data_IF_220770046641
#
_entry.id   IF_220770046641
#
_cell.length_a   1.000
_cell.length_b   1.000
_cell.length_c   1.000
_cell.angle_alpha   90.00
_cell.angle_beta   90.00
_cell.angle_gamma   90.00
#
_symmetry.space_group_name_H-M   'P 1'
#
loop_
_entity.id
_entity.type
_entity.pdbx_description
1 polymer ?
#
# COMPACT_ATOMS: atom_id res chain seq x y z
N UNK A 1 10.22 -48.94 54.91
CA UNK A 1 9.86 -49.05 53.27
C UNK A 1 9.03 -48.02 53.19
N UNK A 2 8.21 -46.62 53.35
CA UNK A 2 7.17 -46.21 53.08
C UNK A 2 7.38 -44.08 53.43
N UNK A 3 8.50 -44.27 53.39
CA UNK A 3 9.10 -42.82 53.18
C UNK A 3 9.46 -42.01 52.35
N UNK A 4 10.23 -43.56 51.60
CA UNK A 4 10.65 -42.96 50.12
C UNK A 4 9.92 -42.81 48.92
N UNK A 5 8.93 -43.89 49.11
CA UNK A 5 8.04 -43.65 47.59
C UNK A 5 7.05 -42.16 47.66
N UNK A 6 7.10 -41.27 49.30
CA UNK A 6 6.23 -40.51 49.42
C UNK A 6 6.65 -39.47 48.72
N UNK A 7 7.74 -38.98 48.67
CA UNK A 7 8.78 -37.86 47.86
C UNK A 7 9.31 -38.24 46.71
N UNK A 8 9.02 -39.05 46.06
CA UNK A 8 9.47 -39.71 44.78
C UNK A 8 7.86 -38.91 43.89
N UNK A 9 6.87 -39.14 44.60
CA UNK A 9 5.65 -38.19 43.75
C UNK A 9 5.46 -36.99 44.22
N UNK A 10 6.13 -36.23 44.86
CA UNK A 10 5.71 -35.08 44.97
C UNK A 10 7.21 -34.09 44.04
N UNK A 11 7.97 -35.20 44.05
CA UNK A 11 9.17 -34.09 42.31
C UNK A 11 8.76 -34.37 41.41
N UNK A 12 7.77 -35.58 41.28
CA UNK A 12 7.24 -35.81 39.79
C UNK A 12 5.72 -34.33 39.64
N UNK A 13 5.06 -34.36 40.37
CA UNK A 13 4.16 -33.03 40.39
C UNK A 13 4.72 -31.67 40.43
N UNK A 14 5.86 -31.42 40.75
CA UNK A 14 6.46 -30.32 40.75
C UNK A 14 7.54 -29.98 39.36
N UNK A 15 7.92 -31.28 38.32
CA UNK A 15 8.51 -31.17 37.26
C UNK A 15 6.98 -30.89 36.42
N UNK A 16 6.10 -31.27 36.45
CA UNK A 16 5.11 -31.07 35.30
C UNK A 16 4.59 -29.63 35.42
N UNK A 17 4.44 -28.67 36.48
CA UNK A 17 4.14 -27.74 36.92
C UNK A 17 4.91 -26.07 35.78
N UNK A 18 6.13 -26.79 35.34
CA UNK A 18 6.73 -25.39 35.03
C UNK A 18 6.45 -24.81 34.01
N UNK A 19 5.99 -25.96 32.72
CA UNK A 19 6.15 -25.72 31.42
C UNK A 19 4.80 -25.04 30.58
N UNK A 20 3.96 -24.51 31.48
CA UNK A 20 2.77 -23.88 31.39
C UNK A 20 2.70 -22.05 32.12
N UNK A 21 3.64 -21.39 31.93
CA UNK A 21 4.32 -20.06 31.49
C UNK A 21 4.98 -19.76 30.68
N UNK A 22 4.37 -19.19 29.37
CA UNK A 22 4.33 -18.67 28.52
C UNK A 22 4.35 -18.92 27.30
N UNK A 23 2.48 -20.15 26.94
CA UNK A 23 1.77 -19.49 26.04
C UNK A 23 1.18 -18.47 26.78
N UNK A 24 2.15 -17.05 26.69
CA UNK A 24 1.38 -15.86 25.94
C UNK A 24 0.33 -15.85 24.87
N UNK A 25 -0.96 -14.88 24.94
CA UNK A 25 -1.45 -14.61 24.02
C UNK A 25 -0.68 -13.85 22.75
N UNK A 26 -0.17 -15.30 22.28
CA UNK A 26 0.64 -14.27 20.65
C UNK A 26 -0.23 -14.17 20.14
N UNK A 27 -1.07 -12.86 19.84
CA UNK A 27 -1.27 -12.09 19.09
C UNK A 27 0.23 -11.62 18.01
N UNK A 28 0.03 -13.07 17.06
CA UNK A 28 0.95 -12.62 15.94
C UNK A 28 1.02 -11.26 15.06
N UNK A 29 1.27 -9.89 15.50
CA UNK A 29 1.02 -8.73 14.64
C UNK A 29 1.43 -8.80 13.65
N UNK A 30 -0.29 -8.58 12.81
CA UNK A 30 -0.27 -8.50 11.58
C UNK A 30 -0.04 -8.95 10.09
N UNK A 31 -0.81 -8.99 9.65
CA UNK A 31 -0.50 -9.60 7.91
C UNK A 31 1.21 -9.40 7.50
N UNK A 32 1.77 -9.61 6.92
CA UNK A 32 3.02 -9.10 5.95
C UNK A 32 2.85 -8.59 4.79
N UNK A 33 3.66 -7.38 4.19
CA UNK A 33 3.66 -6.48 3.40
C UNK A 33 2.73 -7.19 2.27
N UNK A 34 3.17 -8.23 1.69
CA UNK A 34 2.39 -9.21 0.52
C UNK A 34 1.44 -9.36 0.85
N UNK A 35 0.48 -10.32 1.75
CA UNK A 35 -0.67 -9.89 2.12
C UNK A 35 -1.59 -8.91 2.34
N UNK A 36 -0.88 -7.44 2.96
CA UNK A 36 -1.42 -6.62 2.80
C UNK A 36 -1.83 -5.82 1.47
N UNK A 37 -0.56 -6.05 0.62
CA UNK A 37 -0.74 -5.88 -0.97
C UNK A 37 -2.29 -6.75 -1.35
N UNK A 38 -2.50 -7.81 -1.08
CA UNK A 38 -3.69 -8.94 -1.83
C UNK A 38 -5.01 -8.32 -0.34
N UNK A 39 -5.10 -8.01 0.25
CA UNK A 39 -5.91 -7.39 0.91
C UNK A 39 -6.29 -5.56 0.40
N UNK A 40 -5.44 -4.93 0.53
CA UNK A 40 -5.49 -3.88 -0.46
C UNK A 40 -6.52 -3.71 -1.92
N UNK A 41 -5.63 -4.96 -2.77
CA UNK A 41 -6.38 -4.94 -4.13
C UNK A 41 -7.51 -5.43 -4.29
N UNK A 42 -8.01 -6.55 -3.10
CA UNK A 42 -9.18 -7.01 -3.40
C UNK A 42 -10.15 -6.26 -2.48
N UNK A 43 -9.88 -5.20 -1.79
CA UNK A 43 -10.98 -3.76 -1.37
C UNK A 43 -11.18 -3.07 -2.71
N UNK A 44 -10.25 -2.72 -3.18
CA UNK A 44 -10.30 -1.70 -4.73
C UNK A 44 -10.66 -2.62 -5.81
N UNK A 45 -10.83 -3.60 -5.93
CA UNK A 45 -10.99 -4.26 -6.80
C UNK A 45 -11.88 -4.01 -8.01
N UNK A 46 -13.05 -3.65 -7.03
CA UNK A 46 -14.48 -2.95 -8.16
C UNK A 46 -13.80 -1.66 -9.04
N UNK A 47 -12.63 -0.80 -8.12
CA UNK A 47 -12.25 0.34 -8.70
C UNK A 47 -11.64 -0.13 -10.24
N UNK A 48 -10.62 -0.81 -9.54
CA UNK A 48 -9.64 -1.57 -10.73
C UNK A 48 -10.52 -2.17 -12.30
N UNK A 49 -11.44 -3.21 -12.22
CA UNK A 49 -12.07 -3.71 -12.92
C UNK A 49 -13.17 -2.60 -13.95
N UNK A 50 -13.51 -1.58 -13.19
CA UNK A 50 -13.84 -0.71 -13.59
C UNK A 50 -13.42 0.43 -14.72
N UNK A 51 -11.63 0.75 -14.07
CA UNK A 51 -10.97 1.17 -15.13
C UNK A 51 -10.33 0.46 -16.69
N UNK A 52 -10.62 -0.57 -15.83
CA UNK A 52 -10.51 -1.91 -17.43
C UNK A 52 -11.25 -1.42 -18.61
N UNK A 53 -12.85 -1.82 -17.87
CA UNK A 53 -13.88 -1.67 -18.54
C UNK A 53 -13.90 -0.55 -19.52
N UNK A 54 -13.69 0.50 -18.94
CA UNK A 54 -13.65 2.35 -19.55
C UNK A 54 -12.74 2.33 -20.24
N UNK A 55 -11.63 1.34 -20.11
CA UNK A 55 -10.37 1.64 -21.47
C UNK A 55 -10.86 0.72 -22.58
N UNK A 56 -10.30 1.40 -23.94
CA UNK A 56 -10.33 0.83 -25.19
C UNK A 56 -9.30 -0.71 -25.02
N UNK A 57 -8.45 -0.54 -24.65
CA UNK A 57 -6.89 -0.90 -24.50
C UNK A 57 -7.50 -2.27 -23.50
N UNK A 58 -8.13 -2.51 -22.90
CA UNK A 58 -8.51 -3.42 -21.54
C UNK A 58 -10.17 -4.20 -22.26
N UNK A 59 -10.20 -5.26 -21.67
CA UNK A 59 -11.31 -6.35 -22.50
C UNK A 59 -11.69 -5.95 -23.58
N UNK A 60 -10.85 -6.52 -24.46
CA UNK A 60 -10.62 -5.96 -26.16
C UNK A 60 -11.75 -6.50 -26.48
N UNK A 61 -12.49 -7.53 -26.53
CA UNK A 61 -13.68 -7.92 -26.99
C UNK A 61 -14.83 -8.44 -25.66
N UNK A 62 -15.73 -8.73 -26.34
CA UNK A 62 -17.08 -8.89 -25.69
C UNK A 62 -17.40 -9.72 -24.57
N UNK A 63 -16.70 -10.74 -24.68
CA UNK A 63 -16.61 -12.19 -23.81
C UNK A 63 -15.72 -11.58 -22.65
N UNK A 64 -14.61 -11.21 -22.74
CA UNK A 64 -13.50 -10.47 -21.37
C UNK A 64 -14.52 -9.52 -21.22
N UNK A 65 -15.10 -8.71 -21.51
CA UNK A 65 -16.26 -7.36 -20.96
C UNK A 65 -17.34 -7.94 -19.87
N UNK A 66 -17.63 -8.81 -20.74
CA UNK A 66 -19.27 -9.90 -20.01
C UNK A 66 -18.35 -10.47 -18.76
N UNK A 67 -17.64 -11.33 -19.00
CA UNK A 67 -16.85 -11.66 -17.31
C UNK A 67 -16.31 -11.08 -16.31
N UNK A 68 -15.98 -9.63 -16.71
CA UNK A 68 -15.46 -8.77 -15.97
C UNK A 68 -16.23 -7.44 -15.24
N UNK A 69 -17.53 -7.88 -16.12
CA UNK A 69 -18.63 -6.99 -15.47
C UNK A 69 -19.66 -8.06 -14.59
N UNK A 70 -19.44 -9.24 -14.73
CA UNK A 70 -19.62 -10.27 -14.17
C UNK A 70 -18.84 -10.32 -12.32
N UNK A 71 -17.62 -10.34 -12.71
CA UNK A 71 -17.19 -10.26 -11.37
C UNK A 71 -17.59 -9.12 -10.66
N UNK A 72 -17.60 -7.74 -11.21
CA UNK A 72 -17.76 -6.34 -10.57
C UNK A 72 -19.08 -6.62 -10.03
N UNK A 73 -20.14 -7.35 -10.85
CA UNK A 73 -21.31 -7.29 -10.10
C UNK A 73 -21.77 -8.17 -9.18
N UNK A 74 -21.07 -9.30 -8.54
CA UNK A 74 -20.60 -10.03 -8.27
C UNK A 74 -20.26 -9.90 -6.74
N UNK A 75 -18.86 -9.14 -7.18
CA UNK A 75 -18.57 -8.55 -5.74
C UNK A 75 -18.62 -8.09 -4.57
N UNK A 76 -20.32 -7.29 -4.31
CA UNK A 76 -20.96 -7.35 -3.20
C UNK A 76 -21.48 -8.16 -2.46
N UNK A 77 -21.48 -9.66 -3.37
CA UNK A 77 -21.42 -10.61 -3.03
C UNK A 77 -20.18 -11.69 -1.55
N UNK A 78 -19.32 -11.63 -2.57
CA UNK A 78 -18.08 -11.96 -2.18
C UNK A 78 -17.37 -11.15 -1.10
N UNK A 79 -17.90 -9.63 -0.94
CA UNK A 79 -17.15 -9.37 -0.02
C UNK A 79 -17.91 -9.33 1.51
N UNK A 80 -19.37 -10.28 1.55
CA UNK A 80 -20.18 -10.26 2.79
C UNK A 80 -19.37 -11.92 3.17
N UNK A 81 -18.75 -12.77 2.41
CA UNK A 81 -17.93 -13.71 3.43
C UNK A 81 -16.85 -13.66 4.02
N UNK A 82 -16.64 -13.51 5.13
CA UNK A 82 -15.52 -13.14 6.53
C UNK A 82 -14.23 -13.95 6.21
N UNK A 83 -14.20 -15.23 5.14
CA UNK A 83 -13.21 -16.04 4.96
C UNK A 83 -13.01 -15.78 3.34
N UNK A 84 -13.29 -14.91 3.35
CA UNK A 84 -13.27 -14.85 1.56
C UNK A 84 -11.54 -15.13 1.04
N UNK A 85 -10.38 -14.25 1.67
CA UNK A 85 -9.03 -14.52 1.46
C UNK A 85 -8.73 -14.92 2.59
N UNK A 86 -7.84 -16.42 2.61
CA UNK A 86 -7.36 -17.21 3.23
C UNK A 86 -6.05 -17.28 2.77
N UNK A 87 -4.74 -17.01 3.90
CA UNK A 87 -3.49 -16.83 3.84
C UNK A 87 -3.03 -18.80 4.31
N UNK A 88 -2.50 -19.86 3.43
CA UNK A 88 -2.28 -20.77 3.94
C UNK A 88 -0.73 -20.70 3.15
N UNK A 89 -0.08 -21.67 3.37
CA UNK A 89 1.57 -22.21 2.92
C UNK A 89 1.36 -23.33 2.58
N UNK A 90 1.80 -23.87 1.52
CA UNK A 90 1.97 -25.66 1.29
C UNK A 90 2.75 -26.43 1.09
N UNK A 91 4.01 -25.42 1.93
CA UNK A 91 5.47 -26.32 3.02
C UNK A 91 4.95 -26.55 4.39
N UNK A 92 3.91 -25.78 4.83
CA UNK A 92 3.31 -26.05 6.50
C UNK A 92 1.89 -27.25 6.13
N UNK A 93 1.37 -27.37 4.52
CA UNK A 93 0.18 -27.62 4.96
C UNK A 93 0.59 -28.31 3.65
N UNK A 94 0.82 -29.45 3.20
CA UNK A 94 1.24 -30.71 1.81
C UNK A 94 0.18 -30.81 1.28
N UNK A 95 0.15 -30.55 -0.09
CA UNK A 95 -1.25 -31.36 -1.10
C UNK A 95 -1.93 -29.69 -1.42
N UNK A 96 -1.84 -28.92 -0.30
CA UNK A 96 -3.21 -27.80 -0.69
C UNK A 96 -3.09 -27.12 -1.55
N UNK A 97 -2.23 -26.63 -2.35
CA UNK A 97 -1.93 -26.19 -3.51
C UNK A 97 -1.41 -26.59 -4.73
N UNK A 98 -1.43 -28.48 -4.66
CA UNK A 98 -0.85 -29.12 -5.92
C UNK A 98 -2.22 -29.07 -6.98
N UNK A 99 -2.06 -29.42 -8.02
CA UNK A 99 -3.05 -29.12 -9.30
C UNK A 99 -2.21 -29.57 -10.14
N UNK A 100 -2.29 -30.98 -10.56
CA UNK A 100 -1.64 -31.52 -12.14
C UNK A 100 -0.50 -31.40 -11.50
N UNK A 101 0.07 -31.74 -10.65
CA UNK A 101 1.21 -31.97 -10.08
C UNK A 101 2.46 -30.64 -9.77
N UNK A 102 1.73 -29.71 -9.96
CA UNK A 102 2.19 -28.49 -9.95
C UNK A 102 1.75 -27.41 -8.66
N UNK A 103 2.75 -26.68 -7.86
CA UNK A 103 1.98 -25.91 -7.24
C UNK A 103 1.54 -24.46 -7.35
N UNK A 104 0.51 -24.30 -7.45
CA UNK A 104 0.03 -22.82 -7.68
C UNK A 104 0.29 -22.26 -6.95
N UNK A 105 -0.07 -21.11 -7.21
CA UNK A 105 0.01 -19.44 -6.16
C UNK A 105 -1.50 -19.18 -5.78
N UNK A 106 -2.61 -19.49 -6.01
CA UNK A 106 -3.73 -19.60 -5.59
C UNK A 106 -4.62 -20.24 -5.88
N UNK A 107 -5.71 -20.59 -5.22
CA UNK A 107 -6.68 -21.67 -5.48
C UNK A 107 -7.83 -21.02 -4.62
N UNK A 108 -9.29 -21.64 -5.92
CA UNK A 108 -10.67 -21.42 -4.99
C UNK A 108 -11.62 -22.59 -5.65
N UNK A 109 -12.93 -22.38 -5.18
CA UNK A 109 -13.99 -22.46 -6.04
C UNK A 109 -14.65 -22.54 -6.68
N UNK A 110 -15.69 -22.82 -7.74
CA UNK A 110 -16.78 -22.53 -8.71
C UNK A 110 -17.70 -21.72 -8.32
N UNK A 111 -18.01 -21.38 -7.93
CA UNK A 111 -19.36 -20.80 -6.78
C UNK A 111 -18.98 -19.73 -5.90
N UNK A 112 -19.96 -17.82 -6.53
CA UNK A 112 -19.79 -16.91 -5.69
C UNK A 112 -19.20 -17.21 -4.47
N UNK A 113 -18.95 -16.20 -4.03
CA UNK A 113 -18.45 -16.39 -1.84
C UNK A 113 -17.62 -17.52 -1.67
N UNK A 114 -17.23 -18.60 -2.59
CA UNK A 114 -16.23 -19.38 -2.25
C UNK A 114 -14.99 -18.76 -2.00
N UNK A 115 -14.47 -19.32 -0.48
CA UNK A 115 -12.81 -18.65 -0.16
C UNK A 115 -12.16 -18.76 -1.52
N UNK A 116 -11.05 -17.63 -1.62
CA UNK A 116 -9.69 -18.00 -2.27
C UNK A 116 -8.82 -17.95 -1.41
N UNK A 117 -7.68 -18.81 -1.31
CA UNK A 117 -7.10 -19.45 -1.11
C UNK A 117 -5.64 -19.03 -1.39
N UNK A 118 -4.57 -18.25 -0.88
CA UNK A 118 -3.42 -17.71 -1.15
C UNK A 118 -2.57 -18.57 -0.90
N UNK A 119 -1.11 -19.00 -1.52
CA UNK A 119 -0.30 -19.55 -0.72
C UNK A 119 0.41 -18.81 -0.39
N UNK A 120 1.22 -18.52 0.60
CA UNK A 120 1.66 -17.82 1.26
C UNK A 120 3.37 -17.54 1.15
N UNK A 121 3.72 -19.28 0.71
CA UNK A 121 4.99 -19.28 -0.23
C UNK A 121 5.68 -19.00 -1.44
N UNK A 122 4.58 -18.28 -1.80
CA UNK A 122 4.70 -17.41 -3.13
C UNK A 122 4.39 -15.87 -3.33
N UNK A 123 4.28 -15.46 -2.05
CA UNK A 123 4.17 -13.64 -1.82
C UNK A 123 5.25 -12.95 -1.35
N UNK A 124 6.48 -13.64 -1.32
CA UNK A 124 7.74 -13.44 -1.49
C UNK A 124 8.79 -13.50 -2.17
N UNK A 125 8.34 -12.98 -3.54
CA UNK A 125 9.94 -13.67 -4.74
C UNK A 125 10.90 -13.06 -5.12
N UNK A 126 12.26 -14.07 -4.85
CA UNK A 126 13.67 -13.07 -4.65
C UNK A 126 13.34 -12.46 -6.18
N UNK A 127 14.58 -11.43 -6.17
CA UNK A 127 14.54 -10.49 -7.75
C UNK A 127 16.17 -11.26 -7.87
N UNK A 128 16.71 -10.84 -9.14
CA UNK A 128 18.09 -11.41 -9.94
C UNK A 128 19.04 -10.58 -8.83
N UNK A 129 18.62 -9.90 -7.47
CA UNK A 129 19.98 -10.03 -6.55
C UNK A 129 19.32 -10.47 -5.05
N UNK A 130 18.41 -11.60 -5.35
CA UNK A 130 18.76 -12.76 -4.63
C UNK A 130 17.68 -11.97 -3.40
N UNK A 131 17.10 -10.83 -3.66
CA UNK A 131 16.50 -9.78 -2.60
C UNK A 131 15.09 -10.52 -2.28
N UNK A 132 14.51 -10.77 -1.36
CA UNK A 132 13.04 -11.04 -1.20
C UNK A 132 12.03 -9.58 -1.37
N UNK A 133 11.23 -9.49 -2.69
CA UNK A 133 10.08 -8.66 -2.78
C UNK A 133 9.00 -9.66 -2.64
N UNK A 134 7.94 -8.01 -2.09
CA UNK A 134 6.91 -8.44 -1.90
C UNK A 134 5.79 -8.89 -2.73
N UNK A 135 4.93 -9.71 -3.20
CA UNK A 135 3.51 -9.42 -4.52
C UNK A 135 3.46 -7.92 -4.39
N UNK A 136 3.23 -7.41 -5.50
CA UNK A 136 2.94 -6.13 -5.86
C UNK A 136 1.39 -6.12 -5.49
N UNK A 137 0.56 -5.12 -5.64
CA UNK A 137 -0.28 -4.77 -6.14
C UNK A 137 -1.38 -5.29 -6.85
N UNK A 138 -0.54 -4.86 -8.56
CA UNK A 138 -0.71 -4.94 -9.28
C UNK A 138 -0.93 -6.79 -9.96
N UNK A 139 -0.20 -7.55 -9.47
CA UNK A 139 0.57 -8.78 -9.40
C UNK A 139 -1.13 -9.52 -8.64
N UNK A 140 -1.38 -8.70 -7.22
CA UNK A 140 -2.53 -9.14 -6.61
C UNK A 140 -3.73 -9.02 -7.05
N UNK A 141 -4.05 -7.64 -7.85
CA UNK A 141 -5.05 -7.72 -8.69
C UNK A 141 -5.45 -8.88 -9.92
N UNK A 142 -4.10 -9.08 -10.19
CA UNK A 142 -4.07 -10.40 -11.43
C UNK A 142 -4.68 -11.78 -10.66
N UNK A 143 -3.85 -12.04 -9.86
CA UNK A 143 -4.27 -13.10 -9.17
C UNK A 143 -6.36 -13.29 -8.55
N UNK A 144 -6.24 -12.05 -8.17
CA UNK A 144 -7.98 -12.08 -7.32
C UNK A 144 -8.82 -11.76 -8.57
N UNK A 145 -8.31 -11.64 -9.67
CA UNK A 145 -9.07 -11.73 -11.30
C UNK A 145 -9.36 -12.96 -11.75
N UNK A 146 -8.45 -13.38 -11.79
CA UNK A 146 -8.63 -15.10 -11.97
C UNK A 146 -9.51 -15.88 -10.83
N UNK A 147 -9.09 -15.88 -9.86
CA UNK A 147 -9.71 -16.51 -9.29
C UNK A 147 -11.12 -15.74 -9.24
N UNK A 148 -11.57 -14.78 -8.84
CA UNK A 148 -12.89 -14.43 -9.02
C UNK A 148 -13.51 -14.70 -10.45
N UNK A 149 -12.92 -14.92 -11.13
CA UNK A 149 -13.33 -15.32 -12.80
C UNK A 149 -13.89 -16.88 -13.09
N UNK A 150 -12.98 -17.95 -11.96
CA UNK A 150 -13.82 -19.29 -12.16
C UNK A 150 -15.21 -19.22 -10.81
N UNK A 151 -15.46 -18.04 -10.28
CA UNK A 151 -16.77 -18.19 -9.99
C UNK A 151 -18.07 -17.56 -10.21
N UNK A 152 -17.42 -17.36 -11.88
CA UNK A 152 -18.64 -16.82 -12.71
C UNK A 152 -19.07 -17.88 -13.71
N UNK A 153 -17.76 -18.70 -13.54
CA UNK A 153 -17.57 -19.74 -15.38
C UNK A 153 -17.71 -21.23 -14.93
N UNK A 154 -18.70 -21.54 -14.75
CA UNK A 154 -18.77 -23.39 -14.41
C UNK A 154 -18.48 -23.18 -16.16
N UNK A 155 -17.33 -24.21 -16.40
CA UNK A 155 -17.22 -25.23 -17.45
C UNK A 155 -16.87 -24.81 -18.93
N UNK A 156 -16.20 -23.71 -19.03
CA UNK A 156 -15.76 -23.61 -20.49
C UNK A 156 -14.39 -24.30 -20.73
N UNK A 157 -14.40 -24.77 -21.90
CA UNK A 157 -13.12 -25.23 -21.98
C UNK A 157 -12.13 -24.08 -22.47
N UNK A 158 -10.95 -24.12 -22.12
CA UNK A 158 -9.58 -22.97 -21.96
C UNK A 158 -9.97 -21.85 -20.80
N UNK A 159 -10.73 -22.21 -20.23
CA UNK A 159 -11.18 -21.05 -19.23
C UNK A 159 -9.93 -20.38 -18.46
N UNK A 160 -8.91 -21.74 -18.27
CA UNK A 160 -7.50 -20.95 -17.23
C UNK A 160 -7.10 -19.96 -17.94
N UNK A 161 -6.60 -20.51 -19.09
CA UNK A 161 -5.98 -19.33 -20.46
C UNK A 161 -6.48 -17.67 -20.42
N UNK A 162 -8.05 -17.66 -20.72
CA UNK A 162 -8.07 -16.62 -20.64
C UNK A 162 -8.76 -15.80 -19.34
N UNK A 163 -8.80 -16.40 -18.08
CA UNK A 163 -8.52 -15.86 -16.85
C UNK A 163 -7.30 -15.21 -16.40
N UNK A 164 -6.46 -15.79 -16.93
CA UNK A 164 -4.57 -15.44 -17.19
C UNK A 164 -4.63 -14.09 -18.16
N UNK A 165 -5.41 -14.54 -18.79
CA UNK A 165 -5.03 -12.93 -19.93
C UNK A 165 -6.13 -12.05 -19.55
N UNK A 166 -7.36 -11.75 -18.52
CA UNK A 166 -7.75 -10.34 -18.40
C UNK A 166 -7.46 -10.56 -17.07
N UNK A 167 -6.93 -10.60 -16.12
CA UNK A 167 -6.69 -10.78 -14.83
C UNK A 167 -5.32 -9.92 -14.85
N UNK A 168 -4.40 -10.24 -16.38
CA UNK A 168 -2.77 -9.67 -16.52
C UNK A 168 -3.42 -8.27 -17.06
N UNK A 169 -4.60 -8.24 -17.74
CA UNK A 169 -4.79 -6.94 -18.51
C UNK A 169 -5.35 -6.03 -17.35
N UNK A 170 -6.20 -6.62 -16.29
CA UNK A 170 -6.50 -5.71 -15.62
C UNK A 170 -5.18 -5.11 -14.66
N UNK A 171 -4.50 -5.83 -14.52
CA UNK A 171 -3.26 -5.91 -13.74
C UNK A 171 -2.05 -4.34 -14.42
N UNK A 172 -2.11 -4.73 -15.48
CA UNK A 172 -1.43 -3.74 -16.32
C UNK A 172 -1.49 -2.43 -16.90
N UNK A 173 -3.19 -2.49 -16.50
CA UNK A 173 -3.80 -0.58 -16.59
C UNK A 173 -3.58 -0.11 -14.83
N UNK A 174 -3.44 -0.99 -14.01
CA UNK A 174 -3.45 -0.70 -12.70
C UNK A 174 -1.72 0.07 -12.62
N UNK A 175 -0.54 -1.29 -13.03
CA UNK A 175 0.50 -0.75 -13.02
C UNK A 175 1.15 0.39 -13.62
N UNK A 176 0.15 0.54 -15.42
CA UNK A 176 0.36 2.08 -15.77
C UNK A 176 0.08 3.57 -15.10
N UNK A 177 -0.87 3.04 -13.52
CA UNK A 177 -1.76 4.28 -13.35
C UNK A 177 -0.64 4.54 -11.73
N UNK A 178 -0.40 3.81 -11.26
CA UNK A 178 1.14 3.50 -9.95
C UNK A 178 2.40 4.02 -10.58
N UNK A 179 2.56 5.35 -9.32
CA UNK A 179 3.76 6.34 -9.70
C UNK A 179 4.10 5.28 -8.39
N UNK A 180 5.58 4.64 -8.40
CA UNK A 180 6.59 4.61 -7.19
C UNK A 180 7.59 5.65 -7.26
N UNK A 181 7.49 6.21 -6.08
CA UNK A 181 9.32 6.48 -5.79
C UNK A 181 9.62 5.76 -4.75
N UNK A 182 10.88 5.97 -4.71
CA UNK A 182 11.83 5.08 -3.55
C UNK A 182 12.46 6.46 -3.28
N UNK A 183 13.20 6.07 -2.11
CA UNK A 183 13.99 6.76 -1.23
C UNK A 183 15.46 6.54 -1.71
N UNK A 184 15.33 4.86 -1.83
CA UNK A 184 17.17 4.61 -2.24
C UNK A 184 16.87 3.89 -3.73
N UNK A 185 17.74 4.10 -4.45
CA UNK A 185 17.97 3.70 -6.09
C UNK A 185 17.56 2.28 -6.31
N UNK A 186 18.11 1.40 -5.14
CA UNK A 186 18.11 -0.16 -5.81
C UNK A 186 17.12 -0.42 -4.51
N UNK A 187 16.52 0.01 -3.91
CA UNK A 187 15.33 -0.68 -2.66
C UNK A 187 14.41 -0.04 -2.42
N UNK A 188 12.96 -0.64 -2.36
CA UNK A 188 11.74 0.37 -2.45
C UNK A 188 11.35 0.41 -1.01
N UNK A 189 12.22 -0.97 0.03
CA UNK A 189 12.27 -0.24 1.93
C UNK A 189 11.28 0.52 2.13
N UNK A 190 12.08 2.14 1.54
CA UNK A 190 11.08 3.11 1.64
C UNK A 190 10.73 4.19 0.44
N UNK A 191 9.65 4.08 0.77
CA UNK A 191 8.98 4.06 -0.69
C UNK A 191 7.35 4.79 -0.72
N UNK A 192 6.79 5.53 -1.74
CA UNK A 192 5.45 5.84 -1.91
C UNK A 192 4.98 5.43 -3.28
N UNK A 193 4.12 4.44 -3.23
CA UNK A 193 2.76 4.69 -3.90
C UNK A 193 1.70 5.60 -4.50
N UNK A 194 1.49 5.82 -5.68
CA UNK A 194 0.36 6.90 -5.60
C UNK A 194 -0.67 6.26 -7.07
N UNK A 195 -1.97 6.05 -6.39
CA UNK A 195 -2.57 5.84 -7.95
C UNK A 195 -3.13 6.79 -8.70
N UNK A 196 -3.35 7.27 -9.85
CA UNK A 196 -4.11 8.17 -10.14
C UNK A 196 -5.13 7.92 -10.86
N UNK A 197 -6.19 8.38 -10.34
CA UNK A 197 -7.56 7.11 -11.54
C UNK A 197 -7.78 8.27 -12.62
N UNK A 198 -7.17 9.36 -12.87
CA UNK A 198 -7.05 10.06 -13.94
C UNK A 198 -8.62 10.18 -14.66
N UNK A 199 -9.65 10.47 -13.65
CA UNK A 199 -10.94 10.60 -13.75
C UNK A 199 -11.52 11.86 -12.62
N UNK A 200 -12.46 12.40 -13.85
CA UNK A 200 -12.88 13.71 -12.93
C UNK A 200 -13.41 13.56 -11.57
N UNK A 201 -13.39 14.69 -10.43
CA UNK A 201 -13.78 14.60 -9.30
C UNK A 201 -13.46 13.30 -8.50
N UNK A 202 -12.21 12.92 -9.07
CA UNK A 202 -11.40 11.58 -7.96
C UNK A 202 -10.01 12.07 -7.29
N UNK A 203 -9.63 11.10 -6.13
CA UNK A 203 -8.51 11.58 -5.89
C UNK A 203 -7.36 10.28 -5.82
N UNK A 204 -6.21 10.43 -5.75
CA UNK A 204 -4.98 9.41 -5.99
C UNK A 204 -5.21 8.88 -4.47
N UNK A 205 -5.31 7.59 -4.61
CA UNK A 205 -4.70 6.30 -3.55
C UNK A 205 -3.31 6.79 -3.19
N UNK A 206 -2.98 6.55 -2.31
CA UNK A 206 -1.68 7.13 -1.28
C UNK A 206 -1.07 6.64 -0.60
N UNK A 207 -0.10 5.16 -0.49
CA UNK A 207 0.56 4.45 0.09
C UNK A 207 1.95 4.76 0.55
N UNK A 208 2.06 4.73 1.63
CA UNK A 208 3.50 4.79 2.24
C UNK A 208 4.29 3.34 3.01
N UNK A 209 4.90 3.20 2.17
CA UNK A 209 5.51 1.84 2.33
C UNK A 209 7.37 2.22 3.03
N UNK A 210 7.19 1.53 4.27
CA UNK A 210 8.31 1.05 4.85
C UNK A 210 8.39 0.08 5.63
N UNK A 211 9.53 -0.86 4.97
CA UNK A 211 10.28 -2.22 5.16
C UNK A 211 8.77 -3.21 4.88
N UNK A 212 8.46 -3.88 5.95
CA UNK A 212 6.91 -4.42 5.78
C UNK A 212 5.54 -4.09 5.98
N UNK A 213 6.01 -2.42 6.44
CA UNK A 213 4.72 -1.73 7.05
C UNK A 213 4.24 -1.17 5.57
N UNK A 214 3.14 -0.59 5.36
CA UNK A 214 2.27 0.01 4.62
C UNK A 214 0.64 0.46 5.26
N UNK A 215 1.33 1.71 5.09
CA UNK A 215 0.15 2.93 5.61
C UNK A 215 -1.20 3.64 4.29
N UNK A 216 -1.98 3.21 4.04
CA UNK A 216 -2.87 4.10 3.54
C UNK A 216 -3.65 5.69 4.08
N UNK A 217 -2.85 6.43 3.14
CA UNK A 217 -2.72 8.24 3.60
C UNK A 217 -3.92 8.99 2.47
N UNK A 218 -4.88 7.92 2.10
CA UNK A 218 -5.61 8.45 1.28
C UNK A 218 -6.52 9.37 1.72
N UNK A 219 -7.09 9.54 2.53
CA UNK A 219 -8.10 10.22 3.67
C UNK A 219 -7.63 11.73 3.82
N UNK A 220 -6.33 11.32 4.80
CA UNK A 220 -5.70 12.06 4.91
C UNK A 220 -5.22 13.36 4.14
N UNK A 221 -4.79 12.50 2.88
CA UNK A 221 -4.28 13.77 1.67
C UNK A 221 -5.50 14.07 1.34
N UNK A 222 -6.48 13.75 1.07
CA UNK A 222 -8.02 14.41 0.32
C UNK A 222 -7.91 15.66 1.15
N UNK A 223 -8.40 15.51 2.83
CA UNK A 223 -8.82 16.16 3.62
C UNK A 223 -7.68 17.70 3.71
N UNK A 224 -6.21 17.35 3.52
CA UNK A 224 -5.47 18.37 3.34
C UNK A 224 -5.63 19.30 2.36
N UNK A 225 -6.19 19.00 1.15
CA UNK A 225 -6.24 19.86 0.21
C UNK A 225 -7.27 20.75 0.20
N UNK A 226 -7.05 21.86 -0.71
CA UNK A 226 -8.01 23.06 -0.53
C UNK A 226 -7.98 23.81 -1.70
N UNK A 227 -8.62 24.77 -2.16
CA UNK A 227 -8.86 25.52 -3.42
C UNK A 227 -8.82 26.94 -2.58
N UNK A 228 -7.22 27.89 -2.81
CA UNK A 228 -7.22 29.12 -2.66
C UNK A 228 -7.88 29.98 -3.43
N UNK A 229 -8.42 30.81 -2.83
CA UNK A 229 -9.22 32.09 -3.75
C UNK A 229 -7.63 32.67 -4.24
N UNK A 230 -6.44 32.94 -3.46
CA UNK A 230 -5.26 33.97 -3.45
C UNK A 230 -4.66 33.04 -2.54
N UNK A 231 -3.33 32.87 -3.30
CA UNK A 231 -1.91 32.48 -2.55
C UNK A 231 -0.66 33.16 -3.26
N UNK A 232 0.38 33.99 -2.61
CA UNK A 232 0.94 34.63 -2.09
C UNK A 232 2.11 34.12 -1.98
N UNK A 233 3.20 33.12 -2.63
CA UNK A 233 4.33 32.03 -1.95
C UNK A 233 5.31 33.26 -1.33
N UNK A 234 5.39 32.58 -0.08
CA UNK A 234 6.80 33.31 0.59
C UNK A 234 8.15 33.67 -0.22
N UNK A 235 8.97 34.24 -0.26
CA UNK A 235 10.20 34.30 -0.94
C UNK A 235 11.06 33.39 -0.48
N UNK A 236 10.64 32.77 0.81
CA UNK A 236 11.36 31.73 1.27
C UNK A 236 10.73 30.10 1.67
N UNK A 237 11.16 29.40 1.45
CA UNK A 237 10.33 28.14 1.39
C UNK A 237 9.95 27.41 3.18
N UNK A 238 11.18 28.41 3.66
CA UNK A 238 10.59 27.66 5.43
C UNK A 238 9.36 28.75 5.98
N UNK A 239 9.01 29.51 5.21
CA UNK A 239 7.88 30.65 5.88
C UNK A 239 6.52 30.33 4.99
N UNK A 240 5.54 30.33 5.92
CA UNK A 240 3.68 30.15 5.23
C UNK A 240 3.65 30.81 4.18
N UNK A 241 3.12 30.43 3.34
CA UNK A 241 2.35 31.15 1.94
C UNK A 241 1.67 32.09 2.48
N UNK A 242 1.21 33.01 1.95
CA UNK A 242 0.52 34.05 2.72
C UNK A 242 -0.97 33.50 1.78
N UNK A 243 -2.44 32.81 1.96
CA UNK A 243 -3.18 32.12 1.38
C UNK A 243 -4.63 32.93 1.95
N UNK A 244 -5.38 33.41 1.26
CA UNK A 244 -6.80 33.92 1.50
C UNK A 244 -7.29 32.01 0.67
N UNK A 245 -8.29 31.67 2.08
CA UNK A 245 -8.62 30.15 1.40
C UNK A 245 -10.60 30.72 1.37
N UNK A 246 -10.74 30.12 0.48
CA UNK A 246 -12.05 30.46 0.56
C UNK A 246 -12.83 28.89 1.15
N UNK A 247 -12.13 28.14 2.05
CA UNK A 247 -12.49 26.71 2.38
C UNK A 247 -13.16 25.90 1.62
N UNK A 248 -13.45 26.55 0.55
CA UNK A 248 -13.28 25.32 -0.60
C UNK A 248 -12.68 24.09 -0.22
N UNK A 249 -13.32 22.79 -0.50
CA UNK A 249 -12.17 21.78 -0.89
C UNK A 249 -12.24 21.52 -2.47
N UNK A 250 -11.58 20.94 -2.87
CA UNK A 250 -11.41 20.37 -4.66
C UNK A 250 -12.39 19.60 -4.34
N UNK A 251 -13.18 18.86 -5.82
CA UNK A 251 -13.38 17.71 -5.88
C UNK A 251 -12.57 16.45 -6.55
N UNK A 252 -11.69 16.83 -6.93
CA UNK A 252 -10.21 15.96 -7.17
C UNK A 252 -9.40 16.17 -7.46
N UNK A 253 -8.51 15.30 -7.43
CA UNK A 253 -6.92 15.84 -7.37
C UNK A 253 -6.33 14.56 -7.82
N UNK A 254 -4.89 15.08 -8.64
CA UNK A 254 -3.63 14.13 -9.15
C UNK A 254 -2.88 14.69 -8.08
N UNK A 255 -1.70 13.85 -7.65
CA UNK A 255 -0.47 13.88 -7.13
C UNK A 255 0.66 13.18 -7.80
N UNK A 256 1.87 13.78 -8.39
CA UNK A 256 2.62 13.29 -9.70
C UNK A 256 4.13 14.14 -9.16
N UNK A 257 5.15 13.74 -10.13
CA UNK A 257 6.59 13.89 -10.02
C UNK A 257 6.89 14.40 -8.58
N UNK A 258 7.02 13.15 -7.66
CA UNK A 258 7.00 13.23 -6.33
C UNK A 258 8.78 12.69 -6.18
N UNK A 259 9.73 13.77 -5.29
CA UNK A 259 11.03 13.50 -5.04
C UNK A 259 10.98 13.86 -3.69
N UNK A 260 12.09 12.71 -3.01
CA UNK A 260 12.69 12.53 -1.41
C UNK A 260 13.44 13.81 -1.27
N UNK A 261 13.10 14.47 -0.07
CA UNK A 261 14.10 16.09 0.53
C UNK A 261 14.84 15.20 1.17
N UNK A 262 16.40 15.01 0.91
CA UNK A 262 17.09 14.54 1.04
C UNK A 262 17.58 14.96 2.51
N UNK A 263 17.09 15.73 3.37
CA UNK A 263 17.94 16.58 4.82
C UNK A 263 17.15 16.02 5.48
N UNK A 264 17.04 14.70 5.49
CA UNK A 264 16.03 13.99 6.59
C UNK A 264 17.15 13.68 7.76
N UNK A 265 16.10 13.88 9.22
CA UNK A 265 16.62 13.98 10.30
C UNK A 265 17.03 12.79 11.26
N UNK A 266 17.67 11.83 11.01
CA UNK A 266 17.60 10.67 12.05
C UNK A 266 17.99 11.08 13.47
N UNK A 267 16.89 11.13 14.26
CA UNK A 267 16.99 11.49 15.87
C UNK A 267 18.09 10.31 16.70
N UNK A 268 19.43 10.93 16.52
CA UNK A 268 20.14 10.20 17.24
C UNK A 268 19.64 9.91 18.47
N UNK A 269 20.01 8.74 19.42
CA UNK A 269 19.43 7.91 20.45
C UNK A 269 17.89 7.75 20.41
N UNK A 270 17.05 8.09 19.32
CA UNK A 270 15.40 7.53 19.38
C UNK A 270 15.17 6.72 18.32
N UNK A 271 16.27 6.23 17.89
CA UNK A 271 16.12 5.54 16.46
C UNK A 271 14.80 5.39 15.81
N UNK A 272 14.69 7.29 15.73
CA UNK A 272 13.25 7.52 14.84
C UNK A 272 14.43 8.59 13.90
N UNK A 273 13.55 8.68 12.49
CA UNK A 273 13.54 9.39 11.78
C UNK A 273 12.59 10.27 10.73
N UNK A 274 12.93 11.40 10.58
CA UNK A 274 12.07 11.79 9.82
C UNK A 274 11.68 12.06 8.13
N UNK A 275 10.69 11.97 7.45
CA UNK A 275 10.95 11.68 6.37
C UNK A 275 9.93 12.96 5.34
N UNK A 276 10.33 13.10 4.39
CA UNK A 276 9.82 13.87 3.36
C UNK A 276 9.73 13.74 2.03
N UNK A 277 8.69 13.46 1.48
CA UNK A 277 8.65 13.78 0.02
C UNK A 277 7.48 14.68 -0.20
N UNK A 278 8.26 15.49 -1.48
CA UNK A 278 7.16 16.49 -2.00
C UNK A 278 6.99 16.20 -3.71
N UNK A 279 5.72 16.61 -3.87
CA UNK A 279 5.17 16.71 -4.90
C UNK A 279 4.29 17.40 -5.88
N UNK A 280 4.19 17.05 -7.13
CA UNK A 280 2.92 18.55 -7.64
C UNK A 280 1.77 18.37 -7.53
N UNK A 281 0.97 18.83 -7.40
CA UNK A 281 -0.78 18.87 -7.24
C UNK A 281 -1.21 19.42 -8.13
N UNK A 282 -2.06 18.85 -9.12
CA UNK A 282 -3.48 19.29 -9.48
C UNK A 282 -4.53 19.04 -9.06
N UNK A 283 -5.36 19.98 -9.10
CA UNK A 283 -6.68 20.28 -8.30
C UNK A 283 -7.47 20.65 -8.79
N UNK A 284 -9.08 19.69 -8.98
CA UNK A 284 -9.94 20.05 -9.55
C UNK A 284 -10.95 21.06 -8.82
N UNK A 285 -10.25 22.27 -8.73
CA UNK A 285 -11.21 23.25 -8.65
C UNK A 285 -12.19 24.07 -9.75
N UNK A 286 -13.30 24.52 -8.88
CA UNK A 286 -14.31 24.95 -10.36
C UNK A 286 -13.84 26.28 -10.99
N UNK A 287 -13.65 25.92 -12.10
CA UNK A 287 -13.50 26.80 -13.51
C UNK A 287 -12.99 28.33 -12.97
N UNK A 288 -12.30 29.15 -12.26
CA UNK A 288 -11.65 30.17 -12.56
C UNK A 288 -10.13 30.00 -11.99
N UNK A 289 -9.72 28.87 -12.74
CA UNK A 289 -8.48 29.18 -12.92
C UNK A 289 -7.71 30.27 -13.92
N UNK A 290 -7.19 31.51 -12.90
CA UNK A 290 -6.76 32.69 -13.73
C UNK A 290 -5.27 32.29 -13.93
N UNK A 291 -4.12 33.49 -14.25
CA UNK A 291 -2.83 33.49 -14.24
C UNK A 291 -2.45 33.01 -12.99
N UNK A 292 -2.72 33.93 -12.00
CA UNK A 292 -2.36 33.49 -10.73
C UNK A 292 -2.86 32.44 -9.78
N UNK A 293 -3.85 31.86 -10.04
CA UNK A 293 -4.52 30.75 -9.26
C UNK A 293 -4.28 29.54 -10.76
N UNK A 294 -3.51 29.26 -11.40
CA UNK A 294 -3.50 28.06 -12.13
C UNK A 294 -2.86 27.06 -11.56
N UNK A 295 -3.82 25.53 -11.29
CA UNK A 295 -4.19 24.78 -10.56
C UNK A 295 -2.90 24.07 -10.81
N UNK A 296 -2.28 24.23 -11.86
CA UNK A 296 -1.11 23.34 -11.91
C UNK A 296 0.51 24.05 -10.91
N UNK A 297 0.25 24.83 -10.22
CA UNK A 297 1.48 25.37 -9.73
C UNK A 297 1.64 25.22 -8.12
N UNK A 298 0.35 24.11 -7.48
CA UNK A 298 0.43 23.54 -6.27
C UNK A 298 1.37 22.63 -6.35
N UNK A 299 2.00 22.19 -5.10
CA UNK A 299 2.54 21.42 -4.52
C UNK A 299 1.90 20.63 -3.26
N UNK A 300 2.54 19.35 -2.62
CA UNK A 300 2.41 19.13 -1.52
C UNK A 300 2.97 18.82 -1.23
N UNK A 301 3.47 18.34 0.12
CA UNK A 301 4.62 17.79 1.03
C UNK A 301 3.63 16.99 1.80
N UNK A 302 4.35 15.75 1.72
CA UNK A 302 4.01 14.54 3.09
C UNK A 302 5.08 14.29 3.91
N UNK A 303 4.83 14.30 4.99
CA UNK A 303 6.35 14.48 6.69
C UNK A 303 5.47 13.35 7.30
N UNK A 304 6.55 12.28 7.54
CA UNK A 304 6.24 11.27 8.45
C UNK A 304 7.56 10.77 8.99
N UNK A 305 7.32 10.22 10.34
CA UNK A 305 8.40 9.77 11.54
C UNK A 305 8.22 8.41 11.11
N UNK A 306 9.18 7.41 10.72
CA UNK A 306 9.80 6.14 11.55
C UNK A 306 9.94 5.61 12.28
N UNK A 307 9.99 4.96 13.22
CA UNK A 307 10.54 4.25 14.39
C UNK A 307 10.93 2.92 14.62
N UNK A 308 11.47 2.77 15.45
CA UNK A 308 12.73 1.40 15.97
C UNK A 308 13.51 0.99 14.27
N UNK A 309 14.37 2.66 14.03
CA UNK A 309 15.12 2.14 13.31
C UNK A 309 16.43 1.74 13.67
N UNK A 310 16.71 0.56 13.35
CA UNK A 310 18.06 -0.23 14.24
C UNK A 310 19.28 0.26 13.60
N UNK A 311 20.68 0.48 14.28
CA UNK A 311 21.87 -0.07 13.93
C UNK A 311 22.53 -0.68 13.35
N UNK A 312 22.93 -1.53 12.89
CA UNK A 312 23.87 -2.68 12.54
C UNK A 312 23.84 -3.71 13.32
N UNK A 313 23.88 -4.10 14.40
CA UNK A 313 23.95 -4.98 15.54
C UNK A 313 22.93 -5.32 16.50
N UNK A 314 21.68 -4.93 16.51
CA UNK A 314 20.51 -5.67 16.98
C UNK A 314 19.92 -5.88 15.68
N UNK A 315 19.39 -7.44 16.08
CA UNK A 315 18.22 -7.90 15.00
C UNK A 315 17.10 -7.41 14.25
N UNK A 316 16.63 -7.77 13.37
CA UNK A 316 15.28 -7.46 12.56
C UNK A 316 14.33 -6.37 13.43
N UNK A 317 14.71 -5.20 13.89
CA UNK A 317 13.38 -4.37 14.21
C UNK A 317 12.63 -4.14 13.27
N UNK A 318 11.43 -4.64 13.45
CA UNK A 318 10.34 -4.07 12.70
C UNK A 318 9.89 -2.50 12.86
N UNK A 319 10.78 -1.81 11.36
CA UNK A 319 10.75 -0.31 11.30
C UNK A 319 9.01 -0.26 10.85
N UNK A 320 8.32 0.74 11.96
CA UNK A 320 6.86 0.52 11.71
C UNK A 320 6.60 2.41 11.02
N UNK A 321 5.76 2.89 10.58
CA UNK A 321 5.24 4.41 10.30
C UNK A 321 4.84 4.87 11.58
N UNK A 322 4.96 5.88 12.36
CA UNK A 322 4.15 6.59 13.19
C UNK A 322 3.05 7.22 12.38
N UNK A 323 1.95 6.49 12.61
CA UNK A 323 0.88 7.35 12.18
C UNK A 323 0.26 8.73 12.32
N UNK A 324 0.59 8.92 13.73
CA UNK A 324 0.23 10.27 14.33
C UNK A 324 1.47 11.37 13.78
N UNK A 325 2.15 10.65 13.43
CA UNK A 325 3.30 12.11 12.45
C UNK A 325 3.19 12.56 11.03
N UNK A 326 2.21 11.80 10.52
CA UNK A 326 1.72 12.05 8.94
C UNK A 326 1.34 13.83 9.08
N UNK A 327 2.17 13.74 8.20
CA UNK A 327 1.41 15.97 8.62
C UNK A 327 1.55 15.94 6.62
N UNK A 328 0.39 16.35 6.14
CA UNK A 328 0.00 16.49 4.79
C UNK A 328 0.05 17.99 4.43
N UNK A 329 0.97 19.08 3.90
CA UNK A 329 0.88 20.49 3.66
C UNK A 329 0.90 20.26 2.19
N UNK A 330 -0.16 21.09 1.62
CA UNK A 330 -0.65 21.80 0.65
C UNK A 330 0.59 23.28 0.63
N UNK A 331 0.79 23.75 -0.91
CA UNK A 331 1.78 24.99 -0.65
C UNK A 331 1.92 25.85 -2.01
N UNK A 332 2.06 26.80 -2.75
CA UNK A 332 1.82 27.30 -3.65
C UNK A 332 3.26 27.48 -4.23
N UNK A 333 3.62 26.93 -5.21
CA UNK A 333 5.15 26.44 -5.99
C UNK A 333 4.97 27.09 -7.33
N UNK A 334 4.81 28.15 -7.36
CA UNK A 334 4.99 28.62 -9.02
C UNK A 334 6.70 28.83 -9.42
N UNK A 335 6.74 28.35 -10.97
CA UNK A 335 7.98 28.46 -11.77
C UNK A 335 8.85 29.41 -11.34
N UNK A 336 8.49 30.74 -11.62
CA UNK A 336 9.12 32.15 -11.05
C UNK A 336 9.25 32.20 -9.90
N UNK A 337 9.57 30.94 -8.61
CA UNK A 337 9.59 31.23 -7.28
C UNK A 337 11.23 30.84 -7.38
N UNK A 338 11.95 31.45 -8.36
CA UNK A 338 13.41 31.14 -8.70
C UNK A 338 14.71 31.57 -7.68
N UNK A 339 13.91 32.86 -6.48
CA UNK A 339 14.26 33.62 -5.80
C UNK A 339 14.80 32.26 -4.17
N UNK A 340 15.48 31.07 -4.62
CA UNK A 340 15.96 30.52 -3.35
C UNK A 340 17.03 30.81 -2.83
N UNK A 341 16.75 32.23 -1.65
CA UNK A 341 17.74 32.59 -1.01
C UNK A 341 18.51 31.18 -0.40
N UNK A 342 19.85 31.23 -0.40
CA UNK A 342 20.64 30.59 0.25
C UNK A 342 19.83 29.98 1.40
N UNK A 343 19.52 28.89 2.20
CA UNK A 343 18.80 28.96 3.36
C UNK A 343 20.21 29.41 4.29
N UNK A 344 19.85 30.34 5.50
CA UNK A 344 20.77 30.64 6.22
C UNK A 344 21.07 29.71 7.26
N UNK A 345 22.43 29.21 6.80
CA UNK A 345 22.73 28.30 7.47
C UNK A 345 22.99 28.84 9.30
N UNK A 346 22.04 28.67 9.90
CA UNK A 346 21.71 29.43 11.35
C UNK A 346 23.10 28.57 12.01
N UNK A 347 24.33 28.68 11.89
CA UNK A 347 25.30 28.33 12.41
C UNK A 347 24.94 28.60 13.94
N UNK A 348 24.52 27.63 14.56
CA UNK A 348 24.48 27.52 16.41
C UNK A 348 25.88 27.39 17.18
N UNK A 349 26.57 28.34 16.22
CA UNK A 349 27.78 28.30 16.60
C UNK A 349 27.93 29.46 18.70
N UNK A 350 27.44 28.49 19.66
CA UNK A 350 27.65 29.51 20.67
C UNK A 350 28.23 28.63 21.56
N UNK A 351 29.40 29.27 21.91
CA UNK A 351 30.80 28.55 22.70
C UNK A 351 29.87 27.73 24.44
#
# INVERSE_FOLDING_TARGET
MNVIIKNIFIALTFFCAIWQLRAGDEVNNGAGLAEKNVLFAYHNLNKYIRLCLSSQSCATNDRERALLRQIASSLSMEYRNRQQLVFLSEKENPGTFIIDNEVKMAKTGNSVGSPIYINKDFLYLKNDLGIYEALSISQAVAILVHELGHHQTATSENIETELYVIGNKVSMIISKRFLVSSLFPYSDDISIAVFNEKKKNSFPQILLYAYDDMVDISELFKNALSCPLFSLPAPVESLPDFNISTGKKPTGATFHNMSWITNFKIFTGTKRGRFVVKGHLSNDCDKESNIFNNNKNYSARITFDLDNLTTKNEGPAQVSIIKESIEIKQFYNPWWRLLQLPSAHVSSSTH
#
